data_IF_378014518432
#
_entry.id   IF_378014518432
#
_cell.length_a   1.000
_cell.length_b   1.000
_cell.length_c   1.000
_cell.angle_alpha   90.00
_cell.angle_beta   90.00
_cell.angle_gamma   90.00
#
_symmetry.space_group_name_H-M   'P 1'
#
loop_
_entity.id
_entity.type
_entity.pdbx_description
1 polymer ?
#
# COMPACT_ATOMS: atom_id res chain seq x y z
N UNK A 1 -5.75 3.04 28.73
CA UNK A 1 -6.49 3.15 27.73
C UNK A 1 -5.49 3.70 26.56
N UNK A 2 -6.22 3.16 25.08
CA UNK A 2 -5.23 3.46 23.81
C UNK A 2 -6.08 4.96 23.56
N UNK A 3 -4.89 5.74 23.61
CA UNK A 3 -5.49 7.67 23.30
C UNK A 3 -5.36 7.98 22.17
N UNK A 4 -5.62 6.77 21.10
CA UNK A 4 -5.50 7.51 19.13
C UNK A 4 -7.10 7.06 19.29
N UNK A 5 -7.58 7.69 17.86
CA UNK A 5 -8.97 7.65 17.13
C UNK A 5 -8.34 7.24 15.39
N UNK A 6 -8.11 6.49 14.89
CA UNK A 6 -7.88 6.24 13.04
C UNK A 6 -6.55 5.98 13.33
N UNK A 7 -5.75 5.48 14.00
CA UNK A 7 -4.02 5.25 14.30
C UNK A 7 -3.42 6.73 14.44
N UNK A 8 -4.13 7.97 14.94
CA UNK A 8 -3.77 8.98 15.24
C UNK A 8 -3.92 9.37 16.73
N UNK A 9 -3.22 10.69 17.31
CA UNK A 9 -3.32 11.05 18.34
C UNK A 9 -3.87 11.51 18.99
N UNK A 10 -4.95 11.41 19.70
CA UNK A 10 -6.04 12.87 19.91
C UNK A 10 -5.44 13.86 20.50
N UNK A 11 -4.33 14.20 21.22
CA UNK A 11 -3.97 15.11 21.72
C UNK A 11 -3.24 16.20 20.39
N UNK A 12 -2.70 15.62 19.48
CA UNK A 12 -2.27 16.05 18.40
C UNK A 12 -3.07 16.74 17.51
N UNK A 13 -4.27 15.92 17.14
CA UNK A 13 -5.54 16.17 16.48
C UNK A 13 -6.11 17.69 17.11
N UNK A 14 -6.19 17.35 18.49
CA UNK A 14 -7.09 18.57 19.45
C UNK A 14 -6.38 19.97 19.01
N UNK A 15 -4.80 19.83 19.09
CA UNK A 15 -3.98 20.89 19.20
C UNK A 15 -3.90 21.44 17.63
N UNK A 16 -4.39 20.71 16.68
CA UNK A 16 -4.52 21.10 15.02
C UNK A 16 -5.99 21.48 14.75
N UNK A 17 -6.64 21.46 16.04
CA UNK A 17 -8.40 21.49 15.83
C UNK A 17 -8.92 21.39 14.58
N UNK A 18 -8.93 19.43 14.65
CA UNK A 18 -9.08 18.32 13.86
C UNK A 18 -10.38 17.14 14.75
N UNK A 19 -11.12 17.28 14.04
CA UNK A 19 -12.34 16.15 14.61
C UNK A 19 -12.17 14.85 14.00
N UNK A 20 -13.07 14.16 15.01
CA UNK A 20 -13.19 12.34 14.49
C UNK A 20 -13.67 12.55 12.86
N UNK A 21 -13.98 13.17 12.31
CA UNK A 21 -14.22 12.82 10.40
C UNK A 21 -13.01 13.48 9.65
N UNK A 22 -12.27 14.49 10.45
CA UNK A 22 -11.00 14.88 9.44
C UNK A 22 -10.23 13.71 10.17
N UNK A 23 -9.50 13.36 11.26
CA UNK A 23 -9.05 12.07 11.51
C UNK A 23 -9.12 10.34 10.76
N UNK A 24 -10.94 10.46 10.75
CA UNK A 24 -10.96 9.45 9.41
C UNK A 24 -10.65 9.80 7.98
N UNK A 25 -11.00 10.46 7.60
CA UNK A 25 -10.27 11.04 6.34
C UNK A 25 -9.02 10.94 6.07
N UNK A 26 -8.05 11.48 6.89
CA UNK A 26 -7.08 11.63 6.92
C UNK A 26 -6.55 9.77 7.13
N UNK A 27 -6.67 8.89 7.62
CA UNK A 27 -6.27 7.75 7.84
C UNK A 27 -6.92 7.03 6.56
N UNK A 28 -8.00 7.18 5.53
CA UNK A 28 -8.27 6.35 4.42
C UNK A 28 -7.63 6.91 3.65
N UNK A 29 -6.91 8.16 3.48
CA UNK A 29 -6.07 8.72 2.57
C UNK A 29 -4.57 8.12 2.62
N UNK A 30 -4.36 7.98 4.21
CA UNK A 30 -2.89 7.13 4.44
C UNK A 30 -2.62 5.75 3.69
N UNK A 31 -3.90 4.97 3.94
CA UNK A 31 -4.01 3.33 3.47
C UNK A 31 -4.58 3.88 1.84
N UNK A 32 -4.89 4.24 1.30
CA UNK A 32 -5.16 4.68 -0.26
C UNK A 32 -3.37 5.02 -0.93
N UNK A 33 -2.79 5.83 0.19
CA UNK A 33 -1.16 6.22 -0.16
C UNK A 33 -0.59 4.63 -0.43
N UNK A 34 -0.39 3.75 0.61
CA UNK A 34 0.05 2.98 1.06
C UNK A 34 -0.10 2.31 0.26
N UNK A 35 -1.25 1.93 -0.69
CA UNK A 35 -1.62 0.63 -1.55
C UNK A 35 -1.30 0.47 -3.00
N UNK A 36 -0.96 -0.09 -3.38
CA UNK A 36 -0.21 -0.57 -4.66
C UNK A 36 -1.08 -0.54 -5.92
N UNK A 37 -2.67 -0.48 -5.69
CA UNK A 37 -3.81 -0.18 -6.58
C UNK A 37 -3.79 0.88 -7.25
N UNK A 38 -2.98 2.67 -6.43
CA UNK A 38 -3.67 3.18 -6.36
C UNK A 38 -2.58 3.99 -7.43
N UNK A 39 -3.46 4.57 -8.67
CA UNK A 39 -2.59 5.39 -9.62
C UNK A 39 -2.12 6.93 -8.91
N UNK A 40 -0.69 7.05 -9.26
CA UNK A 40 0.17 8.22 -9.05
C UNK A 40 0.97 8.74 -10.01
N UNK A 41 0.84 10.33 -9.82
CA UNK A 41 1.87 11.13 -10.90
C UNK A 41 3.56 11.31 -9.89
N UNK A 42 4.09 11.45 -10.16
CA UNK A 42 5.66 12.17 -9.88
C UNK A 42 5.08 13.59 -10.34
N UNK A 43 5.27 14.69 -9.44
CA UNK A 43 5.19 15.96 -9.33
C UNK A 43 5.90 16.89 -9.06
N UNK A 44 6.98 17.41 -9.79
CA UNK A 44 8.44 18.21 -8.63
C UNK A 44 8.94 17.52 -8.23
N UNK A 45 8.87 16.33 -8.38
CA UNK A 45 9.98 15.02 -7.33
C UNK A 45 9.15 14.02 -6.30
N UNK A 46 7.85 14.83 -6.22
CA UNK A 46 7.22 14.32 -4.97
C UNK A 46 6.07 13.20 -5.51
N UNK A 47 5.62 12.15 -4.70
CA UNK A 47 4.62 11.35 -5.48
C UNK A 47 3.28 12.02 -4.85
N UNK A 48 2.39 12.50 -5.54
CA UNK A 48 1.00 12.32 -5.76
C UNK A 48 0.15 11.04 -6.12
N UNK A 49 -0.82 10.83 -5.19
CA UNK A 49 -2.03 9.56 -5.47
C UNK A 49 -2.58 10.70 -6.49
N UNK A 50 -3.91 9.98 -7.22
CA UNK A 50 -4.75 10.27 -7.77
C UNK A 50 -6.15 9.90 -7.07
N UNK A 51 -6.88 10.92 -6.53
CA UNK A 51 -7.79 10.21 -5.78
C UNK A 51 -9.15 11.31 -5.97
N UNK A 52 -9.60 10.30 -6.28
CA UNK A 52 -11.58 10.00 -6.84
C UNK A 52 -12.14 10.45 -5.35
N UNK A 53 -13.38 11.85 -5.85
CA UNK A 53 -13.65 12.28 -4.44
C UNK A 53 -14.94 11.38 -4.19
N UNK A 54 -15.72 10.68 -5.47
CA UNK A 54 -16.66 10.03 -5.95
C UNK A 54 -16.17 8.73 -4.46
N UNK A 55 -15.12 8.35 -5.40
CA UNK A 55 -14.36 6.71 -4.25
C UNK A 55 -14.44 6.95 -3.40
N UNK A 56 -13.53 8.28 -2.72
CA UNK A 56 -13.43 8.64 -1.31
C UNK A 56 -14.57 8.69 -0.32
N UNK A 57 -15.89 9.32 -0.82
CA UNK A 57 -16.98 8.93 -0.23
C UNK A 57 -17.88 7.67 -0.22
N UNK A 58 -17.17 6.96 -1.22
CA UNK A 58 -17.67 5.60 -1.06
C UNK A 58 -17.31 4.78 -0.04
N UNK A 59 -15.86 5.21 0.37
CA UNK A 59 -14.87 4.73 1.00
C UNK A 59 -15.60 5.02 2.49
N UNK A 60 -15.99 6.04 2.80
CA UNK A 60 -16.14 7.33 4.60
C UNK A 60 -17.85 7.73 3.94
N UNK A 61 -18.84 6.41 3.80
CA UNK A 61 -19.81 7.52 3.83
C UNK A 61 -20.43 7.68 5.06
N UNK A 62 -19.62 7.33 6.08
CA UNK A 62 -20.75 8.40 7.44
C UNK A 62 -20.41 9.84 6.88
N UNK A 63 -19.39 10.65 6.20
CA UNK A 63 -19.18 12.01 6.60
C UNK A 63 -20.52 12.47 6.02
N UNK A 64 -20.91 11.75 4.89
CA UNK A 64 -22.36 12.49 4.28
C UNK A 64 -22.12 12.81 2.74
N UNK A 65 -22.37 13.96 2.95
CA UNK A 65 -22.48 14.49 1.52
C UNK A 65 -21.35 15.33 0.91
N UNK A 66 -21.05 15.07 -0.22
CA UNK A 66 -19.95 14.89 -1.15
C UNK A 66 -19.15 16.94 -0.68
N UNK A 67 -20.15 17.74 -0.62
CA UNK A 67 -20.08 19.31 -0.29
C UNK A 67 -18.71 19.22 1.12
N UNK A 68 -19.86 18.31 2.11
CA UNK A 68 -19.00 18.56 3.31
C UNK A 68 -17.31 17.70 3.12
N UNK A 69 -17.08 16.90 2.31
CA UNK A 69 -16.08 16.01 2.04
C UNK A 69 -14.64 16.72 1.38
N UNK A 70 -15.75 17.41 0.62
CA UNK A 70 -14.67 19.08 -0.28
C UNK A 70 -14.24 19.51 0.93
N UNK A 71 -15.45 20.31 1.71
CA UNK A 71 -15.13 21.51 2.41
C UNK A 71 -13.57 21.21 3.38
N UNK A 72 -13.86 19.90 4.09
CA UNK A 72 -13.07 19.05 4.96
C UNK A 72 -11.54 18.77 4.06
N UNK A 73 -11.65 18.07 2.91
CA UNK A 73 -10.29 17.99 2.12
C UNK A 73 -9.68 19.68 1.86
N UNK A 74 -10.34 20.50 1.77
CA UNK A 74 -10.08 21.98 1.67
C UNK A 74 -9.19 22.38 2.80
N UNK A 75 -9.99 22.32 3.71
CA UNK A 75 -9.57 22.79 5.70
C UNK A 75 -8.05 22.16 5.92
N UNK A 76 -7.90 20.59 4.88
CA UNK A 76 -6.97 19.80 5.72
C UNK A 76 -5.57 20.20 4.55
N UNK A 77 -5.54 20.85 3.77
CA UNK A 77 -5.07 21.64 2.87
C UNK A 77 -4.70 22.88 3.36
N UNK A 78 -5.46 23.45 4.09
CA UNK A 78 -5.10 24.74 4.16
C UNK A 78 -3.80 24.59 5.31
N UNK A 79 -4.67 23.78 7.00
CA UNK A 79 -3.88 23.36 7.81
C UNK A 79 -2.53 22.99 7.15
N UNK A 80 -1.80 22.40 5.88
CA UNK A 80 -1.08 21.86 5.57
C UNK A 80 -0.61 20.60 5.40
N UNK A 81 -1.57 19.97 6.03
CA UNK A 81 -1.60 18.22 6.51
C UNK A 81 -1.39 17.30 5.26
N UNK A 82 -2.27 17.76 3.89
CA UNK A 82 -2.30 17.22 2.91
C UNK A 82 -1.62 18.51 1.84
N UNK A 83 -1.08 18.20 0.62
CA UNK A 83 -1.05 18.72 -0.38
C UNK A 83 -1.96 18.43 -1.81
N UNK A 84 -2.76 19.39 -1.90
CA UNK A 84 -3.65 18.61 -3.05
C UNK A 84 -3.00 19.88 -4.37
N UNK A 85 -2.99 18.78 -5.95
CA UNK A 85 -2.69 19.66 -7.01
C UNK A 85 -3.91 18.99 -8.43
N UNK A 86 -4.04 20.05 -8.97
CA UNK A 86 -5.15 19.87 -10.31
C UNK A 86 -4.42 19.63 -11.36
N UNK A 87 -4.81 18.76 -12.02
CA UNK A 87 -4.01 18.31 -12.77
C UNK A 87 -5.22 18.38 -14.37
N UNK A 88 -4.93 19.12 -15.73
CA UNK A 88 -6.12 18.95 -16.30
C UNK A 88 -6.08 17.98 -17.56
N UNK A 89 -4.95 17.46 -17.46
CA UNK A 89 -4.72 16.22 -18.34
C UNK A 89 -4.13 15.17 -18.18
N UNK A 90 -4.77 13.74 -17.94
CA UNK A 90 -4.57 12.36 -17.96
C UNK A 90 -4.59 11.70 -19.05
N UNK A 91 -3.42 10.96 -19.28
CA UNK A 91 -3.30 9.57 -20.20
C UNK A 91 -4.34 10.20 -21.76
N UNK A 92 -4.32 12.00 -21.82
CA UNK A 92 -4.53 12.47 -22.90
C UNK A 92 -6.06 12.91 -23.00
N UNK A 93 -6.67 12.45 -21.84
CA UNK A 93 -8.03 13.12 -21.74
C UNK A 93 -7.82 13.80 -21.09
N UNK A 94 -8.71 15.49 -21.36
CA UNK A 94 -8.88 16.53 -21.12
C UNK A 94 -9.68 16.45 -19.56
N UNK A 95 -9.38 16.61 -18.63
CA UNK A 95 -10.45 17.06 -17.24
C UNK A 95 -9.61 17.05 -16.08
N UNK A 96 -10.24 17.42 -14.95
CA UNK A 96 -9.60 17.86 -13.76
C UNK A 96 -9.67 17.15 -12.63
N UNK A 97 -8.35 16.72 -12.52
CA UNK A 97 -7.91 15.51 -11.89
C UNK A 97 -7.03 15.82 -10.28
N UNK A 98 -7.95 15.02 -9.50
CA UNK A 98 -6.92 15.73 -8.16
C UNK A 98 -6.09 14.32 -7.67
N UNK A 99 -5.22 15.11 -7.27
CA UNK A 99 -4.04 14.52 -6.59
C UNK A 99 -3.80 14.93 -5.55
N UNK A 100 -3.26 13.90 -4.49
CA UNK A 100 -3.06 14.38 -3.34
C UNK A 100 -1.46 13.80 -2.75
N UNK A 101 -0.84 14.39 -2.23
CA UNK A 101 0.53 13.77 -1.33
C UNK A 101 0.06 13.99 0.08
N UNK A 102 0.81 13.57 0.87
CA UNK A 102 0.53 13.57 2.26
C UNK A 102 2.18 13.97 3.28
N UNK A 103 1.92 15.16 3.94
CA UNK A 103 2.89 16.20 3.81
C UNK A 103 3.59 15.07 5.69
N UNK A 104 4.82 15.69 5.75
CA UNK A 104 5.42 15.25 7.08
C UNK A 104 4.59 15.50 8.35
N UNK A 105 4.17 16.24 8.02
CA UNK A 105 2.26 16.81 9.90
C UNK A 105 1.72 15.64 9.99
N UNK A 106 1.14 15.10 9.03
CA UNK A 106 0.28 13.55 9.14
C UNK A 106 1.33 12.62 9.37
N UNK A 107 2.69 12.79 9.37
CA UNK A 107 3.32 11.69 10.39
C UNK A 107 3.80 11.62 11.95
N UNK A 108 3.77 13.45 11.55
CA UNK A 108 3.65 13.62 13.49
C UNK A 108 2.77 13.40 13.82
N UNK A 109 1.21 13.45 12.93
CA UNK A 109 0.05 13.31 13.85
C UNK A 109 -0.24 11.63 14.73
N UNK A 110 0.52 10.66 13.62
CA UNK A 110 0.68 9.47 14.30
C UNK A 110 1.44 8.90 15.37
N UNK A 111 0.54 7.89 15.95
CA UNK A 111 0.82 7.12 17.28
C UNK A 111 2.46 6.77 16.99
N UNK A 112 2.88 5.87 15.64
CA UNK A 112 4.11 5.37 15.63
C UNK A 112 4.72 5.97 14.87
N UNK A 113 6.14 6.35 15.34
CA UNK A 113 7.15 7.15 14.76
C UNK A 113 7.93 6.03 13.53
N UNK A 114 7.16 6.19 11.97
CA UNK A 114 7.13 5.09 10.89
C UNK A 114 9.13 5.18 10.92
N UNK A 115 9.86 5.80 11.79
CA UNK A 115 11.18 5.87 11.27
C UNK A 115 11.35 4.79 12.24
N UNK A 116 10.86 3.66 12.27
CA UNK A 116 11.37 2.57 13.35
C UNK A 116 11.17 0.98 13.12
N UNK A 117 10.07 1.01 11.77
CA UNK A 117 9.51 -0.32 11.35
C UNK A 117 10.15 -0.50 9.77
N UNK A 118 11.28 -0.79 9.46
CA UNK A 118 11.70 -1.66 7.95
C UNK A 118 11.84 -1.12 7.00
N UNK A 119 12.47 -0.08 6.51
CA UNK A 119 13.39 0.12 5.36
C UNK A 119 14.44 -1.11 5.86
N UNK A 120 14.38 -2.24 5.02
CA UNK A 120 15.05 -3.25 4.88
C UNK A 120 16.53 -2.49 3.97
N UNK A 121 17.81 -2.56 4.58
CA UNK A 121 18.59 -1.65 3.67
C UNK A 121 18.42 -2.63 2.40
N UNK A 122 18.53 -2.06 1.46
CA UNK A 122 19.32 -2.07 -0.02
C UNK A 122 20.85 -2.23 0.46
N UNK A 123 20.92 -3.24 0.22
CA UNK A 123 22.50 -4.14 0.85
C UNK A 123 23.19 -3.70 -0.76
N UNK A 124 23.67 -2.43 -0.53
CA UNK A 124 25.12 -2.23 -1.71
C UNK A 124 25.92 -3.49 -1.71
N UNK A 125 26.06 -4.39 -2.64
CA UNK A 125 26.96 -5.42 -2.89
C UNK A 125 28.52 -4.74 -3.36
N UNK A 126 29.13 -4.66 -2.26
CA UNK A 126 30.53 -4.15 -2.53
C UNK A 126 30.82 -5.26 -2.02
N UNK A 127 32.19 -5.75 -3.35
CA UNK A 127 32.42 -7.09 -2.93
C UNK A 127 33.93 -7.43 -2.93
N UNK A 128 33.91 -8.21 -1.63
CA UNK A 128 35.11 -8.35 -1.43
C UNK A 128 35.18 -9.78 -0.60
N UNK A 129 36.67 -10.22 -0.63
CA UNK A 129 36.34 -11.53 -0.49
C UNK A 129 36.89 -12.34 0.76
N UNK A 130 35.40 -13.68 1.39
CA UNK A 130 35.45 -14.16 2.53
C UNK A 130 35.86 -15.17 2.18
N UNK A 131 36.63 -15.77 3.26
CA UNK A 131 37.23 -16.65 3.70
C UNK A 131 36.07 -18.36 3.25
N UNK A 132 36.76 -19.40 3.05
CA UNK A 132 35.48 -20.63 3.19
C UNK A 132 34.99 -20.76 4.25
N UNK A 133 34.01 -20.91 4.34
CA UNK A 133 33.18 -21.60 5.10
C UNK A 133 32.72 -22.60 4.35
N UNK A 134 32.80 -23.83 5.63
CA UNK A 134 32.57 -25.24 5.33
C UNK A 134 30.74 -24.70 5.51
N UNK A 135 30.34 -25.34 4.34
CA UNK A 135 28.55 -25.68 4.15
C UNK A 135 28.28 -26.83 5.28
N UNK A 136 27.04 -26.50 6.40
CA UNK A 136 26.54 -27.47 7.13
C UNK A 136 25.33 -27.48 7.21
N UNK A 137 25.03 -26.99 5.93
CA UNK A 137 23.66 -27.23 5.23
C UNK A 137 23.52 -28.41 3.81
N UNK A 138 22.84 -29.73 4.23
CA UNK A 138 22.92 -30.64 2.98
C UNK A 138 21.72 -29.87 2.49
N UNK A 139 21.80 -29.91 1.22
CA UNK A 139 21.02 -29.24 -0.19
C UNK A 139 19.38 -29.55 0.47
N UNK A 140 18.54 -29.14 -0.31
CA UNK A 140 17.00 -29.30 0.08
C UNK A 140 17.05 -30.07 -1.55
N UNK A 141 17.17 -31.25 -1.74
CA UNK A 141 16.70 -31.44 -3.14
C UNK A 141 15.46 -31.74 -3.22
N UNK A 142 15.02 -30.82 -4.35
CA UNK A 142 13.80 -30.97 -4.79
C UNK A 142 13.76 -31.84 -5.47
N UNK A 143 13.10 -33.25 -4.78
CA UNK A 143 12.11 -33.85 -5.18
C UNK A 143 10.75 -33.83 -6.14
N UNK A 144 11.43 -32.95 -7.26
CA UNK A 144 9.85 -32.64 -7.97
C UNK A 144 9.80 -33.68 -9.31
N UNK A 145 10.78 -34.88 -9.38
CA UNK A 145 11.06 -35.59 -10.88
C UNK A 145 10.33 -36.57 -10.55
N UNK A 146 10.07 -37.44 -9.37
CA UNK A 146 9.55 -38.87 -9.26
C UNK A 146 8.21 -38.91 -8.73
N UNK A 147 7.50 -38.09 -8.33
CA UNK A 147 6.02 -38.19 -8.43
C UNK A 147 5.43 -38.45 -9.51
N UNK A 148 5.73 -37.97 -11.17
CA UNK A 148 5.33 -38.76 -11.98
C UNK A 148 5.64 -40.10 -12.77
N UNK A 149 6.62 -40.85 -12.18
CA UNK A 149 6.88 -41.98 -12.55
C UNK A 149 6.13 -42.92 -11.96
N UNK A 150 5.80 -42.96 -10.65
CA UNK A 150 5.14 -43.76 -9.77
C UNK A 150 3.61 -43.55 -10.29
N UNK A 151 2.87 -42.33 -10.51
CA UNK A 151 2.04 -41.87 -10.87
C UNK A 151 1.52 -43.34 -12.53
N UNK A 152 2.86 -43.20 -13.14
CA UNK A 152 2.61 -43.47 -14.68
C UNK A 152 2.70 -45.12 -14.34
N UNK A 153 3.27 -45.86 -13.47
CA UNK A 153 3.74 -46.95 -13.74
C UNK A 153 2.77 -48.03 -12.75
N UNK A 154 1.34 -46.97 -12.21
CA UNK A 154 0.46 -47.40 -11.31
C UNK A 154 -0.09 -48.56 -11.95
N UNK A 155 -0.50 -50.15 -11.84
CA UNK A 155 -1.21 -50.95 -12.60
C UNK A 155 -2.59 -50.21 -13.26
N UNK A 156 -3.35 -49.39 -12.49
CA UNK A 156 -4.38 -49.42 -12.33
C UNK A 156 -5.03 -48.26 -13.92
N UNK A 157 -3.45 -47.09 -13.96
CA UNK A 157 -3.50 -46.66 -14.87
C UNK A 157 -2.88 -46.71 -16.13
N UNK A 158 -2.06 -47.64 -16.15
CA UNK A 158 -2.19 -49.19 -17.34
C UNK A 158 -2.88 -49.91 -17.90
N UNK A 159 -4.09 -50.03 -16.99
CA UNK A 159 -5.18 -50.47 -17.38
C UNK A 159 -5.95 -49.44 -18.49
N UNK A 160 -6.46 -48.67 -17.85
CA UNK A 160 -7.16 -47.90 -18.43
C UNK A 160 -6.32 -47.39 -19.98
N UNK A 161 -5.39 -47.15 -19.97
CA UNK A 161 -4.36 -46.73 -21.32
C UNK A 161 -4.42 -47.83 -22.28
N UNK A 162 -4.82 -49.38 -21.83
CA UNK A 162 -4.45 -50.77 -22.67
C UNK A 162 -6.22 -50.67 -23.03
N UNK A 163 -7.39 -50.34 -22.29
CA UNK A 163 -8.93 -50.22 -22.98
C UNK A 163 -9.15 -49.20 -23.93
N UNK A 164 -8.07 -48.21 -24.10
CA UNK A 164 -8.45 -46.97 -24.54
C UNK A 164 -7.97 -46.95 -25.85
N UNK A 165 -7.15 -47.65 -25.92
CA UNK A 165 -6.01 -48.00 -27.20
C UNK A 165 -6.60 -50.13 -28.06
N UNK A 166 -7.56 -50.55 -27.18
CA UNK A 166 -8.40 -51.55 -28.35
C UNK A 166 -9.57 -50.86 -28.90
#
# INVERSE_FOLDING_TARGET
MKYTVHGLQQEKLIEMGLDNDDALILSVIKEMYSSKKMEYQIIDGERFIWIDQGYLLEQIPIIGKHRKLQARLKNLCEKGIIERRLLNIKDGIKGSFSYINITADLDDLSEYDTLRKNCVPLRKKNVTPTQKMRNKDTPIRDSINNISKDILCSTHVQRVIEEWNS
#
